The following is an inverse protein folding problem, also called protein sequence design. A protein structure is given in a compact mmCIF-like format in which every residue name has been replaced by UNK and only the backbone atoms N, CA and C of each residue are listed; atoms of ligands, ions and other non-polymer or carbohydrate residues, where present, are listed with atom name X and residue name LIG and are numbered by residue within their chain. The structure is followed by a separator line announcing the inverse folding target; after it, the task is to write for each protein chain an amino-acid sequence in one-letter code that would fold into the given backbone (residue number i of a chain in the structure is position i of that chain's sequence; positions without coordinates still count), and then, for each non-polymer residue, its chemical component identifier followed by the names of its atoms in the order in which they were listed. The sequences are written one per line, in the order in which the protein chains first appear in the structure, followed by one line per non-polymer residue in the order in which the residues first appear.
data_IF_899921612428
#
_entry.id   IF_899921612428
#
_cell.length_a   1.000
_cell.length_b   1.000
_cell.length_c   1.000
_cell.angle_alpha   90.00
_cell.angle_beta   90.00
_cell.angle_gamma   90.00
#
_symmetry.space_group_name_H-M   'P 1'
#
loop_
_entity.id
_entity.type
_entity.pdbx_description
1 polymer ?
#
# COMPACT_ATOMS: atom_id res chain seq x y z
N UNK A 1 20.47 -16.37 2.11
CA UNK A 1 19.84 -16.02 3.05
C UNK A 1 19.26 -14.24 2.43
N UNK A 2 17.88 -13.87 3.15
CA UNK A 2 17.71 -12.64 2.50
C UNK A 2 18.05 -11.22 3.38
N UNK A 3 18.43 -10.34 2.52
CA UNK A 3 18.92 -9.24 2.85
C UNK A 3 18.95 -8.19 4.11
N UNK A 4 17.35 -8.41 4.33
CA UNK A 4 16.92 -7.74 6.05
C UNK A 4 15.73 -8.64 6.24
N UNK A 5 15.65 -8.25 7.64
CA UNK A 5 14.09 -8.70 8.61
C UNK A 5 13.36 -6.82 8.74
N UNK A 6 12.21 -7.16 8.70
CA UNK A 6 11.48 -6.05 8.72
C UNK A 6 10.46 -6.43 10.39
N UNK A 7 10.19 -5.08 10.68
CA UNK A 7 10.09 -4.83 11.72
C UNK A 7 8.98 -3.71 11.61
N UNK A 8 7.31 -3.91 11.96
CA UNK A 8 6.17 -3.01 12.15
C UNK A 8 6.04 -2.74 12.99
N UNK A 9 6.11 -1.49 13.78
CA UNK A 9 5.54 -1.11 15.25
C UNK A 9 4.05 -0.66 14.72
N UNK A 10 3.11 -1.16 14.99
CA UNK A 10 1.29 -1.98 15.25
C UNK A 10 0.84 -1.17 16.79
N UNK A 11 1.67 -0.33 17.59
CA UNK A 11 1.53 -0.16 18.50
C UNK A 11 0.99 1.43 18.70
N UNK A 12 0.66 1.85 19.89
CA UNK A 12 -0.12 3.10 20.26
C UNK A 12 -1.32 3.26 20.73
N UNK A 13 -1.68 4.47 21.70
CA UNK A 13 -2.79 4.53 22.63
C UNK A 13 -3.32 4.96 21.55
N UNK A 14 -3.28 5.60 20.47
CA UNK A 14 -4.73 5.81 19.18
C UNK A 14 -5.69 7.29 20.14
N UNK A 15 -5.20 8.02 21.15
CA UNK A 15 -5.56 9.08 21.83
C UNK A 15 -6.34 9.85 20.45
N UNK A 16 -5.82 10.12 20.09
CA UNK A 16 -6.38 11.33 19.04
C UNK A 16 -7.59 10.19 18.01
N UNK A 17 -7.87 8.96 18.39
CA UNK A 17 -8.67 7.72 17.72
C UNK A 17 -10.01 7.79 18.59
N UNK A 18 -9.57 8.38 19.54
CA UNK A 18 -10.69 8.03 20.71
C UNK A 18 -10.42 6.35 21.14
N UNK A 19 -9.07 5.97 21.14
CA UNK A 19 -8.85 4.88 21.54
C UNK A 19 -9.03 3.55 20.60
N UNK A 20 -9.44 3.46 19.39
CA UNK A 20 -9.83 2.83 18.09
C UNK A 20 -8.07 2.36 18.12
N UNK A 21 -8.40 1.23 17.61
CA UNK A 21 -7.42 -0.18 16.98
C UNK A 21 -6.83 0.75 15.55
N UNK A 22 -5.83 1.78 15.94
CA UNK A 22 -5.22 2.17 14.52
C UNK A 22 -5.06 1.36 13.23
N UNK A 23 -3.97 0.42 13.84
CA UNK A 23 -3.47 -0.70 12.89
C UNK A 23 -4.81 -1.00 11.54
N UNK A 24 -5.66 -1.19 12.71
CA UNK A 24 -7.21 -2.35 11.81
C UNK A 24 -7.80 -1.37 11.13
N UNK A 25 -7.60 -0.12 10.92
CA UNK A 25 -8.31 0.80 10.55
C UNK A 25 -8.30 0.56 8.78
N UNK A 26 -9.15 0.67 8.14
CA UNK A 26 -9.60 0.37 6.57
C UNK A 26 -9.22 1.76 5.90
N UNK A 27 -8.42 1.17 5.08
CA UNK A 27 -7.98 2.51 3.73
C UNK A 27 -8.30 1.82 2.39
N UNK A 28 -8.97 2.03 1.23
CA UNK A 28 -9.20 1.31 0.21
C UNK A 28 -9.52 -0.10 1.01
N UNK A 29 -10.48 -0.47 1.37
CA UNK A 29 -10.82 -1.73 1.91
C UNK A 29 -9.76 -2.87 2.39
N UNK A 30 -8.67 -2.08 2.71
CA UNK A 30 -7.49 -2.88 3.15
C UNK A 30 -6.98 -2.38 4.83
N UNK A 31 -6.70 -3.12 5.79
CA UNK A 31 -6.12 -2.58 7.11
C UNK A 31 -4.69 -1.55 6.89
N UNK A 32 -4.83 -0.23 7.73
CA UNK A 32 -3.52 0.25 7.74
C UNK A 32 -2.15 -0.85 8.01
N UNK A 33 -2.26 -1.70 8.44
CA UNK A 33 -0.73 -2.59 9.09
C UNK A 33 -0.98 -3.60 7.85
N UNK A 34 -1.81 -4.06 7.37
CA UNK A 34 -2.05 -5.17 5.86
C UNK A 34 -1.30 -4.47 4.48
N UNK A 35 -1.57 -2.25 4.49
CA UNK A 35 -1.09 -2.11 3.36
C UNK A 35 0.61 -2.27 3.81
N UNK A 36 1.29 -1.82 5.04
CA UNK A 36 2.56 -1.85 5.36
C UNK A 36 3.29 -3.19 5.27
N UNK A 37 2.34 -4.05 5.81
CA UNK A 37 2.99 -5.53 5.49
C UNK A 37 3.40 -6.12 3.71
N UNK A 38 2.08 -5.55 2.99
CA UNK A 38 2.28 -5.89 1.79
C UNK A 38 3.84 -5.05 1.58
N UNK A 39 4.48 -4.44 1.63
CA UNK A 39 5.63 -3.59 1.20
C UNK A 39 7.18 -4.48 1.60
N UNK A 40 6.53 -5.36 2.82
CA UNK A 40 7.44 -6.19 3.48
C UNK A 40 8.02 -7.89 2.70
N UNK A 41 7.05 -7.80 1.60
CA UNK A 41 7.09 -9.40 1.10
C UNK A 41 8.77 -9.43 0.65
N UNK A 42 9.81 -8.76 0.68
CA UNK A 42 11.50 -9.16 0.64
C UNK A 42 11.83 -9.57 1.77
N UNK A 43 11.33 -9.32 2.99
CA UNK A 43 11.73 -9.64 3.98
C UNK A 43 11.73 -11.17 4.75
N UNK A 44 13.35 -11.48 5.29
CA UNK A 44 13.30 -12.73 5.58
C UNK A 44 12.25 -13.08 7.22
N UNK A 45 12.59 -12.41 7.94
CA UNK A 45 11.33 -12.31 8.91
C UNK A 45 11.00 -11.37 8.98
N UNK A 46 9.23 -11.19 9.34
CA UNK A 46 8.60 -10.03 9.40
C UNK A 46 7.86 -9.90 10.87
N UNK A 47 8.17 -9.11 11.74
CA UNK A 47 7.95 -8.99 13.10
C UNK A 47 6.83 -8.04 12.86
N UNK A 48 6.12 -7.78 13.93
CA UNK A 48 4.69 -7.17 14.20
C UNK A 48 4.98 -6.54 15.84
N UNK A 49 5.43 -5.15 16.21
CA UNK A 49 5.37 -4.90 17.68
C UNK A 49 3.78 -4.19 18.12
N UNK A 50 2.84 -5.17 18.86
CA UNK A 50 1.73 -4.77 19.25
C UNK A 50 1.01 -6.13 19.83
N UNK A 51 -0.76 -5.49 19.85
CA UNK A 51 -1.54 -6.71 20.29
C UNK A 51 -1.88 -7.25 18.89
N UNK A 52 -2.03 -8.66 19.29
CA UNK A 52 -2.07 -9.44 18.13
C UNK A 52 -3.47 -9.75 17.57
N UNK A 53 -3.68 -9.25 15.69
CA UNK A 53 -4.71 -9.38 15.13
C UNK A 53 -4.77 -9.99 13.38
N UNK A 54 -6.08 -10.04 13.01
CA UNK A 54 -5.61 -10.86 11.75
C UNK A 54 -4.79 -10.21 10.75
N UNK A 55 -4.10 -10.89 9.77
CA UNK A 55 -3.05 -10.00 9.02
C UNK A 55 -3.49 -11.02 7.52
N UNK A 56 -2.91 -10.46 6.59
CA UNK A 56 -2.97 -11.48 5.06
C UNK A 56 -1.50 -12.17 4.53
N UNK A 57 -0.81 -12.01 5.89
CA UNK A 57 0.50 -12.98 5.50
C UNK A 57 1.06 -13.27 7.57
N UNK A 58 1.94 -14.27 6.95
CA UNK A 58 2.60 -14.77 8.38
C UNK A 58 3.53 -13.43 9.04
N UNK A 59 3.32 -13.54 10.19
CA UNK A 59 4.40 -12.27 10.99
C UNK A 59 4.71 -13.00 12.27
N UNK A 60 5.72 -12.90 13.08
CA UNK A 60 6.16 -12.86 14.12
C UNK A 60 5.45 -11.61 15.04
N UNK A 61 4.99 -12.13 15.71
CA UNK A 61 4.22 -11.40 17.24
C UNK A 61 5.18 -10.88 18.30
N UNK A 62 5.58 -9.89 18.91
CA UNK A 62 6.26 -9.60 19.69
C UNK A 62 5.49 -8.51 20.72
N UNK A 63 6.42 -7.82 21.72
CA UNK A 63 5.68 -6.71 22.52
C UNK A 63 6.71 -6.19 23.28
N UNK A 64 6.65 -4.96 23.71
CA UNK A 64 7.49 -4.29 24.42
C UNK A 64 7.26 -4.04 25.82
N UNK A 65 7.85 -4.19 26.92
CA UNK A 65 7.74 -4.24 28.61
C UNK A 65 8.36 -3.48 29.10
N UNK A 66 7.30 -2.70 29.59
CA UNK A 66 6.24 -2.88 30.02
C UNK A 66 5.32 -2.43 28.70
N UNK A 67 4.36 -2.47 28.63
CA UNK A 67 3.03 -2.45 27.47
C UNK A 67 2.94 -1.26 27.57
N UNK A 68 3.49 -0.30 26.32
CA UNK A 68 2.90 1.14 26.49
C UNK A 68 4.45 1.73 26.86
N UNK A 69 5.22 1.26 26.53
CA UNK A 69 6.62 1.48 26.55
C UNK A 69 7.15 2.76 25.55
N UNK A 70 6.55 3.23 25.10
CA UNK A 70 6.60 3.82 23.90
C UNK A 70 7.39 3.54 22.41
N UNK A 71 7.96 4.04 22.13
CA UNK A 71 8.57 3.75 20.22
C UNK A 71 9.79 3.17 20.48
N UNK A 72 10.53 3.44 21.13
CA UNK A 72 11.65 3.59 21.16
C UNK A 72 12.32 1.56 22.04
N UNK A 73 11.08 1.58 23.26
CA UNK A 73 10.84 0.44 23.38
C UNK A 73 10.60 -0.77 22.68
N UNK A 74 9.49 -0.37 22.05
CA UNK A 74 9.03 -1.15 21.08
C UNK A 74 9.70 -1.96 19.41
N UNK A 75 10.48 -0.34 19.32
CA UNK A 75 11.89 -1.01 18.63
C UNK A 75 12.75 -2.18 19.04
N UNK A 76 13.16 -2.14 20.03
CA UNK A 76 14.38 -2.90 20.82
C UNK A 76 12.99 -4.17 20.77
N UNK A 77 12.12 -4.60 21.64
CA UNK A 77 11.40 -5.30 21.38
C UNK A 77 11.32 -6.02 20.20
N UNK A 78 11.15 -5.46 18.84
CA UNK A 78 11.12 -5.82 17.59
C UNK A 78 12.60 -6.48 17.12
N UNK A 79 13.58 -5.95 17.46
CA UNK A 79 15.20 -6.36 17.13
C UNK A 79 15.42 -7.91 17.98
N UNK A 80 14.92 -8.15 18.54
CA UNK A 80 15.09 -9.40 19.32
C UNK A 80 14.80 -10.36 18.35
N UNK A 81 14.04 -10.08 17.70
CA UNK A 81 13.44 -11.33 16.87
C UNK A 81 13.76 -11.34 15.42
N UNK A 82 14.75 -10.37 15.26
CA UNK A 82 15.88 -10.56 13.95
C UNK A 82 16.77 -11.07 14.25
N UNK A 83 17.38 -11.52 12.77
CA UNK A 83 19.08 -11.80 12.37
C UNK A 83 19.24 -11.17 11.44
N UNK A 84 19.01 -10.58 10.89
CA UNK A 84 19.40 -10.43 9.70
C UNK A 84 20.47 -8.95 9.69
N UNK A 85 20.71 -8.79 8.48
CA UNK A 85 22.42 -7.62 8.64
C UNK A 85 21.57 -6.35 8.79
N UNK A 86 20.20 -6.60 8.24
CA UNK A 86 19.66 -5.14 7.62
C UNK A 86 18.47 -5.68 8.51
N UNK A 87 17.68 -4.19 9.29
CA UNK A 87 16.52 -4.22 9.65
C UNK A 87 15.96 -3.05 9.17
N UNK A 88 15.43 -3.41 8.45
CA UNK A 88 13.89 -2.29 8.16
C UNK A 88 12.71 -1.94 8.95
N UNK A 89 12.75 -0.87 9.38
CA UNK A 89 11.18 0.03 10.38
C UNK A 89 10.41 0.72 9.92
N UNK A 90 8.98 0.25 10.31
CA UNK A 90 7.86 0.61 9.52
C UNK A 90 7.17 1.28 10.91
N UNK A 91 6.36 2.12 10.58
CA UNK A 91 5.16 2.86 11.31
C UNK A 91 3.88 1.60 10.94
N UNK A 92 2.90 1.43 11.33
CA UNK A 92 2.26 0.57 10.94
C UNK A 92 0.79 0.83 10.19
N UNK A 93 1.26 2.42 9.78
CA UNK A 93 -0.02 3.80 9.67
C UNK A 93 0.59 4.08 8.72
N UNK A 94 1.11 3.90 7.71
CA UNK A 94 1.52 4.48 6.60
C UNK A 94 0.77 3.73 5.25
N UNK A 95 -0.19 4.59 4.49
CA UNK A 95 -1.20 4.02 3.72
C UNK A 95 -0.86 4.09 2.13
N UNK A 96 0.43 5.05 1.96
CA UNK A 96 0.88 4.86 0.76
C UNK A 96 2.43 4.88 0.73
N UNK A 97 2.68 3.74 1.89
CA UNK A 97 4.62 3.61 1.53
C UNK A 97 4.28 2.41 0.39
N UNK A 98 5.38 2.46 -0.29
CA UNK A 98 6.14 1.58 -1.43
C UNK A 98 6.78 0.87 -1.39
N UNK A 99 7.00 0.11 -2.13
CA UNK A 99 7.90 -1.16 -2.51
C UNK A 99 9.11 -0.30 -3.14
N UNK A 100 9.26 0.65 -4.02
CA UNK A 100 10.66 1.78 -4.18
C UNK A 100 10.71 2.57 -3.19
N UNK A 101 10.49 2.82 -2.35
CA UNK A 101 11.09 3.41 -0.94
C UNK A 101 11.43 2.78 -0.06
N UNK A 102 11.06 1.41 0.21
CA UNK A 102 11.39 0.23 0.94
C UNK A 102 13.04 -0.16 -0.01
N UNK A 103 12.96 -0.18 -1.03
CA UNK A 103 14.14 -0.48 -2.32
C UNK A 103 15.51 0.71 -2.06
N UNK A 104 15.21 1.59 -2.28
CA UNK A 104 15.91 2.91 -1.83
C UNK A 104 16.42 3.04 -0.40
N UNK A 105 15.34 2.65 1.00
CA UNK A 105 16.24 3.06 2.03
C UNK A 105 17.02 1.77 2.09
N UNK A 106 16.85 0.69 1.41
CA UNK A 106 17.82 -0.68 1.54
C UNK A 106 18.80 -0.67 1.34
N UNK A 107 18.92 0.36 -0.17
CA UNK A 107 20.49 0.54 -1.02
C UNK A 107 20.99 1.59 -0.71
N UNK A 108 20.93 2.54 0.11
CA UNK A 108 21.44 3.48 0.30
C UNK A 108 22.23 3.18 2.07
N UNK A 109 21.38 2.54 3.05
CA UNK A 109 22.17 1.67 4.25
C UNK A 109 22.73 0.72 4.05
N UNK A 110 23.06 0.05 2.82
CA UNK A 110 23.82 -0.96 2.01
C UNK A 110 25.03 -0.27 2.03
N UNK A 111 25.47 1.10 1.27
CA UNK A 111 26.68 1.93 0.84
C UNK A 111 28.10 1.49 1.49
N UNK A 112 27.65 0.78 2.94
CA UNK A 112 28.67 1.07 4.01
C UNK A 112 29.34 2.42 4.52
N UNK A 113 28.95 3.57 3.89
CA UNK A 113 29.36 5.08 4.54
C UNK A 113 28.35 5.41 5.52
N UNK A 114 27.07 5.07 5.87
CA UNK A 114 26.18 4.79 7.08
C UNK A 114 25.85 3.73 7.57
N UNK A 115 25.49 4.46 9.24
CA UNK A 115 24.83 3.30 9.94
C UNK A 115 23.45 3.01 9.57
N UNK A 116 22.79 3.52 9.02
CA UNK A 116 21.60 3.48 8.27
C UNK A 116 21.34 4.58 7.26
N UNK A 117 20.00 4.70 6.68
CA UNK A 117 18.80 4.86 5.78
C UNK A 117 17.40 5.73 6.65
N UNK A 118 17.09 6.89 6.55
CA UNK A 118 15.22 7.47 6.44
C UNK A 118 14.75 8.23 6.03
N UNK A 119 13.74 8.42 5.81
CA UNK A 119 13.13 9.00 4.95
C UNK A 119 13.09 10.19 5.20
N UNK A 120 12.97 11.30 4.44
CA UNK A 120 12.36 12.72 5.40
C UNK A 120 10.97 13.37 4.68
N UNK A 121 10.39 13.68 5.18
CA UNK A 121 8.79 14.43 4.84
C UNK A 121 9.24 15.29 3.94
N UNK A 122 8.05 15.90 3.45
CA UNK A 122 7.98 17.44 2.42
C UNK A 122 8.59 18.56 3.45
N UNK A 123 8.14 18.62 4.76
CA UNK A 123 8.76 19.63 5.63
C UNK A 123 10.57 19.24 6.18
N UNK A 124 11.38 18.44 5.37
CA UNK A 124 12.70 17.94 5.91
C UNK A 124 12.52 17.61 7.24
N UNK A 125 11.61 17.12 7.99
CA UNK A 125 11.61 16.26 9.27
C UNK A 125 12.50 15.04 8.86
N UNK A 126 13.22 14.58 9.65
CA UNK A 126 13.59 12.81 9.75
C UNK A 126 12.63 12.06 10.16
N UNK A 127 12.29 10.81 9.81
CA UNK A 127 11.29 9.70 10.22
C UNK A 127 11.78 8.45 10.21
N UNK A 128 12.07 8.48 11.32
CA UNK A 128 12.60 7.15 12.36
C UNK A 128 12.07 5.95 12.43
N UNK A 129 10.95 5.90 11.78
CA UNK A 129 10.04 4.70 11.77
C UNK A 129 9.64 4.69 10.39
N UNK A 130 10.31 5.15 9.43
CA UNK A 130 10.48 4.83 7.89
C UNK A 130 11.77 4.65 7.63
N UNK A 131 12.52 3.90 7.91
CA UNK A 131 13.95 3.78 7.77
C UNK A 131 14.52 2.30 8.03
N UNK A 132 15.87 2.30 6.89
CA UNK A 132 16.62 0.57 7.17
C UNK A 132 18.05 0.91 8.12
N UNK A 133 17.92 0.28 8.94
CA UNK A 133 19.14 0.77 9.63
C UNK A 133 19.87 -1.03 9.37
N UNK A 134 21.09 -1.24 9.79
CA UNK A 134 22.39 -1.71 10.32
C UNK A 134 22.38 -2.54 11.24
N UNK A 135 21.86 -3.79 11.18
CA UNK A 135 21.32 -4.71 12.24
C UNK A 135 22.65 -4.42 13.88
N UNK A 136 24.03 -4.32 13.65
CA UNK A 136 24.87 -3.99 14.39
C UNK A 136 25.16 -2.83 14.88
N UNK A 137 25.05 -1.74 14.38
CA UNK A 137 25.29 -0.16 15.42
C UNK A 137 23.60 0.10 15.84
N UNK A 138 22.67 -0.89 15.45
CA UNK A 138 21.26 -0.23 15.97
C UNK A 138 21.24 -1.18 16.97
N UNK A 139 21.59 -2.49 17.29
CA UNK A 139 21.38 -3.27 18.44
C UNK A 139 22.39 -2.69 19.59
N UNK A 140 23.48 -2.16 19.11
CA UNK A 140 24.64 -1.44 19.98
C UNK A 140 23.73 -0.28 20.28
N UNK A 141 23.72 0.86 19.59
CA UNK A 141 22.81 1.96 20.41
C UNK A 141 21.75 2.10 21.14
N UNK A 142 20.89 0.78 20.72
CA UNK A 142 19.55 0.32 22.29
C UNK A 142 20.38 -0.10 23.04
N UNK A 143 21.02 -0.75 23.43
CA UNK A 143 22.23 -1.30 24.32
C UNK A 143 22.77 -0.21 25.09
N UNK A 144 23.17 0.45 24.74
CA UNK A 144 24.45 1.94 25.31
C UNK A 144 22.65 2.73 25.82
N UNK A 145 21.94 3.04 25.29
CA UNK A 145 20.78 3.62 25.93
C UNK A 145 19.98 3.37 27.06
N UNK A 146 19.74 1.92 26.77
CA UNK A 146 19.20 1.00 28.19
C UNK A 146 20.23 1.12 29.36
N UNK A 147 21.67 0.90 28.82
CA UNK A 147 22.55 1.12 29.98
C UNK A 147 22.80 2.63 30.89
N UNK A 148 22.65 3.46 30.03
CA UNK A 148 22.34 5.12 29.98
C UNK A 148 21.16 5.49 30.74
N UNK A 149 19.97 5.04 30.53
CA UNK A 149 19.02 5.63 31.17
C UNK A 149 18.42 4.41 32.33
N UNK A 150 18.30 3.18 32.06
CA UNK A 150 18.03 1.74 33.32
C UNK A 150 16.72 1.47 32.56
N UNK A 151 16.34 2.20 31.60
CA UNK A 151 15.44 1.79 30.59
C UNK A 151 15.19 2.09 29.24
N UNK A 152 14.32 1.53 28.31
CA UNK A 152 14.11 2.07 27.30
C UNK A 152 12.71 2.92 26.92
N UNK A 153 11.85 2.50 28.25
CA UNK A 153 10.86 2.71 28.44
C UNK A 153 10.24 4.43 28.47
N UNK A 154 9.45 5.23 27.62
CA UNK A 154 9.37 6.34 27.78
C UNK A 154 10.24 6.94 26.82
N UNK A 155 11.46 6.80 26.25
CA UNK A 155 12.52 7.42 25.75
C UNK A 155 11.79 7.59 24.08
N UNK A 156 12.22 8.90 23.79
CA UNK A 156 12.01 9.39 22.15
C UNK A 156 12.99 8.22 21.63
N UNK A 157 12.69 8.40 19.96
CA UNK A 157 13.14 7.89 18.82
C UNK A 157 14.85 8.49 18.45
N UNK A 158 14.22 9.97 18.59
CA UNK A 158 15.26 10.76 18.46
C UNK A 158 16.65 10.30 19.41
N UNK A 159 16.52 9.71 20.34
CA UNK A 159 17.88 9.55 20.89
C UNK A 159 18.30 8.77 20.14
N UNK A 160 18.36 7.53 19.69
CA UNK A 160 18.92 6.38 18.94
C UNK A 160 19.20 6.67 17.53
N UNK A 161 18.83 8.33 17.08
CA UNK A 161 19.10 8.69 15.82
C UNK A 161 19.89 9.49 15.81
N UNK A 162 19.97 10.08 16.98
CA UNK A 162 21.05 11.00 17.26
C UNK A 162 22.74 10.78 17.10
N UNK A 163 22.56 9.66 17.90
CA UNK A 163 23.66 8.40 17.94
C UNK A 163 24.20 7.96 17.06
N UNK A 164 23.31 7.88 15.52
CA UNK A 164 23.79 7.26 14.17
C UNK A 164 24.09 7.63 12.85
N UNK A 165 25.25 7.40 12.54
CA UNK A 165 25.16 7.89 10.95
C UNK A 165 24.12 7.71 10.00
N UNK A 166 23.07 8.84 9.76
CA UNK A 166 21.75 8.25 8.87
C UNK A 166 22.07 9.09 7.76
N UNK A 167 21.78 8.35 6.50
CA UNK A 167 21.28 8.42 5.45
C UNK A 167 19.99 9.37 5.32
N UNK A 168 19.76 10.35 4.83
CA UNK A 168 18.44 11.03 4.54
C UNK A 168 18.20 10.94 3.34
N UNK A 169 17.09 10.32 2.99
CA UNK A 169 16.18 9.51 1.41
C UNK A 169 15.21 10.57 1.55
N UNK A 170 14.95 11.17 0.50
CA UNK A 170 13.71 12.11 0.08
C UNK A 170 12.67 10.90 -0.65
N UNK A 171 11.45 10.17 -0.06
CA UNK A 171 10.77 9.85 -0.73
C UNK A 171 9.88 10.43 -0.96
N UNK A 172 9.30 9.93 -1.87
CA UNK A 172 7.86 10.38 -2.60
C UNK A 172 7.08 11.35 -1.55
N UNK A 173 6.25 12.21 -2.12
CA UNK A 173 5.66 13.23 -1.04
C UNK A 173 4.06 12.58 0.04
N UNK A 174 4.12 11.25 -0.25
CA UNK A 174 2.99 10.35 0.66
C UNK A 174 3.70 9.43 1.19
N UNK A 175 4.97 8.90 0.66
CA UNK A 175 6.02 8.07 1.25
C UNK A 175 6.06 7.71 2.82
N UNK A 176 6.05 8.93 4.02
CA UNK A 176 5.99 9.17 5.40
C UNK A 176 4.58 9.96 5.26
N UNK A 177 3.47 9.59 4.74
CA UNK A 177 2.33 9.95 5.63
C UNK A 177 1.32 9.19 6.39
N UNK A 178 1.41 9.62 7.77
CA UNK A 178 0.78 8.60 8.61
C UNK A 178 -0.65 9.27 8.59
N UNK A 179 -1.95 8.08 9.11
CA UNK A 179 -3.15 8.56 9.31
C UNK A 179 -3.31 8.32 11.32
N UNK A 180 -2.62 9.76 12.07
CA UNK A 180 -2.53 10.31 13.52
C UNK A 180 -4.21 10.31 14.02
N UNK A 181 -4.88 11.09 12.78
CA UNK A 181 -5.87 11.47 13.14
C UNK A 181 -7.52 10.96 12.28
N UNK A 182 -8.54 11.46 12.18
CA UNK A 182 -10.00 10.94 11.48
C UNK A 182 -9.88 11.53 10.38
N UNK A 183 -9.19 12.89 10.39
CA UNK A 183 -9.31 13.79 9.25
C UNK A 183 -7.87 13.41 8.12
N UNK A 184 -7.11 12.87 9.14
CA UNK A 184 -5.88 12.00 8.03
C UNK A 184 -6.38 10.87 7.06
N UNK A 185 -7.01 9.49 8.20
CA UNK A 185 -7.65 8.66 7.63
C UNK A 185 -9.24 9.17 6.36
N UNK A 186 -9.25 10.17 6.57
CA UNK A 186 -10.56 10.58 5.40
C UNK A 186 -9.80 10.90 4.41
N UNK A 187 -8.41 12.13 4.47
CA UNK A 187 -7.83 12.20 3.65
C UNK A 187 -7.29 10.65 2.37
N UNK A 188 -6.98 10.40 3.14
CA UNK A 188 -6.10 9.12 2.75
C UNK A 188 -6.99 8.04 2.31
N UNK A 189 -8.08 7.88 2.95
CA UNK A 189 -9.88 7.23 2.07
C UNK A 189 -9.84 8.03 0.40
N UNK A 190 -10.09 9.60 0.78
CA UNK A 190 -9.87 10.04 -0.32
C UNK A 190 -8.91 10.12 -1.79
N UNK A 191 -7.83 10.31 -1.46
CA UNK A 191 -6.67 10.54 -2.17
C UNK A 191 -6.58 8.72 -2.61
N UNK A 192 -6.59 7.80 -1.77
CA UNK A 192 -6.85 6.23 -2.65
C UNK A 192 -7.54 6.48 -3.74
N UNK A 193 -9.48 6.96 -3.61
CA UNK A 193 -10.20 6.85 -4.72
C UNK A 193 -9.55 7.48 -5.77
N UNK A 194 -9.02 9.03 -5.64
CA UNK A 194 -8.51 9.50 -6.93
C UNK A 194 -7.30 9.11 -7.71
N UNK A 195 -6.80 7.92 -7.16
CA UNK A 195 -5.74 7.66 -8.07
C UNK A 195 -5.33 5.94 -8.89
N UNK A 196 -6.66 5.68 -9.42
CA UNK A 196 -6.73 4.53 -10.01
C UNK A 196 -6.48 3.47 -9.16
N UNK A 197 -5.37 3.20 -8.42
CA UNK A 197 -5.41 2.14 -7.61
C UNK A 197 -6.49 1.39 -6.99
N UNK A 198 -7.55 2.21 -6.49
CA UNK A 198 -8.56 1.89 -6.18
C UNK A 198 -9.54 0.61 -6.98
N UNK A 199 -9.25 1.02 -8.35
CA UNK A 199 -9.77 0.27 -9.10
C UNK A 199 -9.74 -0.75 -9.35
N UNK A 200 -8.37 -1.11 -9.67
CA UNK A 200 -7.27 -2.75 -9.50
C UNK A 200 -7.41 -3.17 -8.29
N UNK A 201 -7.28 -2.32 -6.80
CA UNK A 201 -7.51 -3.31 -6.16
C UNK A 201 -8.81 -3.68 -5.78
N UNK A 202 -9.93 -2.80 -6.07
CA UNK A 202 -10.94 -3.75 -6.03
C UNK A 202 -11.52 -4.45 -7.07
N UNK A 203 -11.30 -4.45 -8.31
CA UNK A 203 -11.30 -5.56 -9.34
C UNK A 203 -10.83 -6.54 -8.97
N UNK A 204 -9.66 -6.65 -8.14
CA UNK A 204 -9.07 -7.57 -7.45
C UNK A 204 -9.67 -8.22 -6.31
N UNK A 205 -10.53 -7.44 -5.28
CA UNK A 205 -11.17 -8.12 -4.35
C UNK A 205 -12.65 -8.71 -4.96
N UNK A 206 -13.12 -7.85 -6.14
CA UNK A 206 -14.46 -9.00 -6.29
C UNK A 206 -13.70 -9.83 -7.15
N UNK A 207 -12.69 -9.92 -8.07
CA UNK A 207 -12.63 -11.29 -8.65
C UNK A 207 -12.10 -12.25 -8.09
N UNK A 208 -11.48 -12.15 -6.21
CA UNK A 208 -11.76 -13.07 -5.43
C UNK A 208 -12.64 -13.50 -4.85
N UNK A 209 -13.37 -12.57 -4.26
CA UNK A 209 -14.73 -12.92 -3.49
C UNK A 209 -15.49 -13.58 -4.93
N UNK A 210 -15.64 -13.07 -5.99
CA UNK A 210 -16.64 -13.98 -6.75
C UNK A 210 -16.25 -15.43 -7.49
N UNK A 211 -14.67 -15.86 -7.11
CA UNK A 211 -14.18 -16.65 -8.27
C UNK A 211 -13.55 -16.65 -9.11
N UNK A 212 -13.21 -15.63 -10.25
CA UNK A 212 -13.77 -15.15 -11.08
C UNK A 212 -11.40 -14.98 -11.02
N UNK A 213 -11.44 -16.09 -12.24
CA UNK A 213 -10.12 -16.33 -13.03
C UNK A 213 -9.78 -15.67 -14.46
N UNK A 214 -9.88 -14.36 -14.62
CA UNK A 214 -10.03 -13.46 -15.95
C UNK A 214 -8.94 -12.60 -15.69
N UNK A 215 -7.63 -12.40 -16.69
CA UNK A 215 -6.94 -11.51 -16.82
C UNK A 215 -7.24 -10.56 -17.87
N UNK A 216 -8.08 -9.56 -17.76
CA UNK A 216 -8.59 -8.63 -18.40
C UNK A 216 -7.81 -7.18 -18.06
N UNK A 217 -7.40 -6.34 -19.06
CA UNK A 217 -6.79 -5.21 -19.52
C UNK A 217 -8.32 -4.33 -19.23
N UNK A 218 -8.14 -3.51 -17.89
CA UNK A 218 -9.23 -2.71 -17.63
C UNK A 218 -9.84 -1.53 -17.94
N UNK A 219 -8.32 -1.20 -18.78
CA UNK A 219 -8.64 0.16 -19.39
C UNK A 219 -9.36 0.31 -20.59
N UNK A 220 -9.05 -0.99 -21.57
CA UNK A 220 -9.74 -0.80 -23.00
C UNK A 220 -11.64 -1.41 -22.04
N UNK A 221 -11.80 -2.04 -21.30
CA UNK A 221 -13.15 -2.04 -20.75
C UNK A 221 -13.77 -0.36 -20.10
N UNK A 222 -13.19 0.66 -20.28
CA UNK A 222 -12.87 2.04 -19.30
C UNK A 222 -13.70 2.98 -20.26
N UNK A 223 -12.31 2.25 -21.07
CA UNK A 223 -12.72 3.25 -22.71
C UNK A 223 -13.77 3.12 -23.31
N UNK A 224 -13.91 1.70 -23.51
CA UNK A 224 -15.56 1.48 -24.20
C UNK A 224 -16.96 2.01 -23.01
N UNK A 225 -16.51 2.03 -21.82
CA UNK A 225 -17.83 2.52 -21.11
C UNK A 225 -17.43 4.29 -21.49
N UNK A 226 -16.62 4.51 -21.61
CA UNK A 226 -16.24 6.06 -21.95
C UNK A 226 -17.03 6.37 -23.49
N UNK A 227 -16.33 5.73 -24.24
CA UNK A 227 -16.91 5.76 -25.51
C UNK A 227 -18.95 5.63 -25.82
N UNK A 228 -19.06 4.58 -24.70
CA UNK A 228 -20.69 4.50 -25.18
C UNK A 228 -21.07 5.39 -24.41
N UNK A 229 -20.90 6.27 -23.18
CA UNK A 229 -21.50 7.06 -22.15
C UNK A 229 -21.65 8.60 -23.25
N UNK A 230 -20.53 8.69 -24.14
CA UNK A 230 -20.33 10.02 -24.66
C UNK A 230 -20.92 9.61 -26.45
N UNK A 231 -20.93 8.84 -27.20
CA UNK A 231 -21.31 8.30 -28.21
C UNK A 231 -22.73 7.83 -28.52
N UNK A 232 -23.25 7.63 -27.45
CA UNK A 232 -24.77 7.41 -27.42
C UNK A 232 -25.66 7.79 -26.06
N UNK A 233 -25.42 6.96 -24.65
CA UNK A 233 -25.86 8.44 -23.52
C UNK A 233 -25.23 7.26 -22.62
N UNK A 234 -25.50 8.63 -21.83
CA UNK A 234 -24.58 8.21 -19.95
C UNK A 234 -24.96 6.70 -19.05
N UNK A 235 -26.52 6.51 -18.91
CA UNK A 235 -26.36 4.92 -18.95
C UNK A 235 -25.87 3.75 -20.37
N UNK A 236 -25.44 3.96 -21.60
CA UNK A 236 -24.86 2.86 -22.30
C UNK A 236 -24.17 2.69 -21.84
N UNK A 237 -22.98 3.35 -20.91
CA UNK A 237 -21.53 2.56 -20.04
C UNK A 237 -21.72 1.46 -19.53
N UNK A 238 -22.41 1.35 -18.22
CA UNK A 238 -22.77 0.14 -17.60
C UNK A 238 -23.70 -1.47 -18.32
N UNK A 239 -23.99 -0.54 -19.25
CA UNK A 239 -25.36 -1.72 -20.25
C UNK A 239 -24.51 -2.66 -20.99
N UNK A 240 -23.36 -1.48 -21.63
CA UNK A 240 -22.62 -2.14 -23.39
C UNK A 240 -21.31 -2.89 -22.24
N UNK A 241 -21.06 -2.41 -21.60
CA UNK A 241 -19.61 -3.71 -20.57
C UNK A 241 -20.43 -4.75 -19.52
N UNK A 242 -21.66 -4.61 -19.33
CA UNK A 242 -22.59 -6.03 -19.16
C UNK A 242 -22.80 -7.12 -20.15
N UNK A 243 -22.79 -6.53 -21.40
CA UNK A 243 -23.28 -7.02 -22.51
C UNK A 243 -22.08 -7.59 -22.96
N UNK A 244 -20.77 -7.20 -22.62
CA UNK A 244 -19.58 -7.55 -23.27
C UNK A 244 -18.89 -8.44 -22.39
N UNK A 245 -19.18 -8.34 -21.09
CA UNK A 245 -18.38 -9.59 -20.40
C UNK A 245 -19.75 -10.98 -20.26
N UNK A 246 -21.05 -10.55 -20.72
CA UNK A 246 -21.90 -11.74 -21.03
C UNK A 246 -21.86 -12.08 -22.43
N UNK A 247 -21.62 -11.71 -23.40
CA UNK A 247 -21.09 -12.30 -24.89
C UNK A 247 -19.76 -13.03 -24.36
N UNK A 248 -18.39 -12.23 -24.15
CA UNK A 248 -17.36 -13.27 -23.90
C UNK A 248 -17.33 -14.62 -23.02
N UNK A 249 -18.04 -14.35 -21.96
CA UNK A 249 -18.81 -15.71 -20.78
C UNK A 249 -19.10 -16.94 -21.97
N UNK A 250 -20.37 -16.29 -22.87
CA UNK A 250 -20.98 -17.75 -24.01
C UNK A 250 -20.16 -18.07 -24.88
N UNK A 251 -18.72 -16.92 -25.38
CA UNK A 251 -17.88 -17.51 -26.02
C UNK A 251 -16.88 -18.37 -25.53
N UNK A 252 -16.43 -17.86 -24.21
CA UNK A 252 -15.51 -18.85 -23.92
C UNK A 252 -16.03 -19.93 -23.31
N UNK A 253 -16.69 -20.57 -23.04
CA UNK A 253 -17.50 -21.66 -22.35
C UNK A 253 -16.89 -22.83 -22.26
N UNK A 254 -16.20 -23.22 -21.50
CA UNK A 254 -15.17 -24.87 -21.77
C UNK A 254 -13.47 -24.10 -21.74
N UNK A 255 -13.61 -23.34 -22.23
CA UNK A 255 -12.04 -22.67 -22.49
C UNK A 255 -11.42 -22.53 -21.83
N UNK A 256 -9.95 -21.93 -21.93
CA UNK A 256 -9.00 -21.50 -20.98
C UNK A 256 -9.70 -20.11 -20.62
N UNK A 257 -8.47 -19.37 -19.49
CA UNK A 257 -8.74 -17.98 -19.01
C UNK A 257 -8.49 -17.04 -19.96
N UNK A 258 -7.31 -17.73 -20.79
CA UNK A 258 -6.84 -16.85 -21.67
C UNK A 258 -7.62 -16.49 -22.96
N UNK A 259 -8.19 -17.88 -23.61
CA UNK A 259 -9.07 -17.47 -24.12
C UNK A 259 -10.70 -16.69 -23.74
N UNK A 260 -10.61 -16.57 -22.45
CA UNK A 260 -11.81 -15.59 -22.34
C UNK A 260 -11.50 -14.27 -22.46
N UNK A 261 -10.68 -13.80 -21.90
CA UNK A 261 -9.44 -12.79 -21.82
C UNK A 261 -9.60 -12.30 -23.54
N UNK A 262 -9.26 -12.98 -24.45
CA UNK A 262 -9.28 -12.55 -25.56
C UNK A 262 -11.05 -12.39 -26.13
N UNK A 263 -11.80 -13.52 -25.70
CA UNK A 263 -13.44 -13.01 -26.01
C UNK A 263 -13.90 -11.95 -25.75
N UNK A 264 -13.31 -11.08 -24.21
CA UNK A 264 -13.49 -9.99 -23.76
C UNK A 264 -13.16 -8.78 -24.56
N UNK A 265 -11.91 -9.24 -25.22
CA UNK A 265 -11.40 -8.28 -26.44
C UNK A 265 -11.87 -8.16 -27.21
N UNK A 266 -12.43 -9.38 -28.05
CA UNK A 266 -13.06 -8.98 -29.35
C UNK A 266 -14.10 -8.30 -29.27
N UNK A 267 -15.39 -8.80 -28.11
CA UNK A 267 -16.52 -8.26 -27.66
C UNK A 267 -15.71 -6.88 -27.51
N UNK A 268 -15.42 -5.89 -26.87
CA UNK A 268 -15.03 -4.92 -26.94
C UNK A 268 -14.76 -3.83 -27.95
N UNK A 269 -13.68 -4.39 -29.07
CA UNK A 269 -13.44 -3.86 -30.17
C UNK A 269 -15.25 -3.87 -30.55
N UNK A 270 -15.78 -5.00 -30.92
CA UNK A 270 -16.72 -4.58 -31.28
C UNK A 270 -17.77 -3.59 -31.03
N UNK A 271 -17.97 -3.75 -29.61
CA UNK A 271 -19.00 -2.68 -28.96
C UNK A 271 -18.40 -1.11 -29.15
N UNK A 272 -16.91 -0.61 -28.96
CA UNK A 272 -16.46 0.52 -29.00
C UNK A 272 -16.98 0.80 -30.81
N UNK A 273 -16.44 -0.08 -31.76
CA UNK A 273 -16.70 0.22 -33.20
C UNK A 273 -18.61 0.96 -33.23
N UNK A 274 -19.42 -0.05 -32.49
CA UNK A 274 -20.59 0.13 -32.85
C UNK A 274 -21.07 1.28 -31.89
N UNK A 275 -20.43 2.22 -31.02
CA UNK A 275 -20.39 3.15 -30.73
C UNK A 275 -20.46 4.13 -31.24
N UNK A 276 -19.11 4.32 -32.02
CA UNK A 276 -18.33 5.40 -32.50
C UNK A 276 -19.14 5.71 -33.60
N UNK A 277 -19.95 4.34 -35.05
CA UNK A 277 -20.76 4.62 -35.91
C UNK A 277 -22.06 5.41 -35.22
N UNK A 278 -22.74 5.24 -33.68
CA UNK A 278 -23.74 5.54 -33.46
C UNK A 278 -23.44 7.06 -33.29
N UNK A 279 -22.35 7.71 -32.40
CA UNK A 279 -21.69 9.22 -32.55
C UNK A 279 -21.70 9.71 -33.88
N UNK A 280 -21.32 9.14 -34.95
CA UNK A 280 -21.19 9.64 -36.45
C UNK A 280 -22.77 10.24 -36.95
N UNK A 281 -23.17 9.20 -36.92
CA UNK A 281 -24.95 8.80 -37.61
C UNK A 281 -25.50 10.41 -36.59
N UNK A 282 -25.34 10.36 -35.36
CA UNK A 282 -26.25 11.30 -34.63
C UNK A 282 -25.28 12.80 -34.92
N UNK A 283 -24.05 12.76 -35.28
CA UNK A 283 -23.75 13.95 -35.39
C UNK A 283 -24.52 14.68 -36.97
N UNK A 284 -23.59 13.73 -37.76
CA UNK A 284 -23.93 13.98 -39.25
C UNK A 284 -25.97 14.41 -39.16
N UNK A 285 -26.76 13.84 -38.29
CA UNK A 285 -28.07 13.36 -37.95
C UNK A 285 -28.11 15.44 -37.77
N UNK A 286 -27.10 15.89 -37.08
CA UNK A 286 -27.15 17.53 -36.57
C UNK A 286 -26.83 18.48 -37.27
N UNK A 287 -25.87 17.75 -38.42
CA UNK A 287 -25.25 18.71 -39.80
C UNK A 287 -26.54 19.15 -40.63
N UNK A 288 -27.18 18.01 -40.71
CA UNK A 288 -28.05 17.56 -42.08
C UNK A 288 -29.29 18.19 -41.38
N UNK A 289 -29.77 18.84 -40.10
CA UNK A 289 -30.65 19.52 -39.50
C UNK A 289 -30.53 20.55 -39.03
N UNK A 290 -31.11 21.89 -39.75
CA UNK A 290 -31.30 23.09 -39.43
C UNK A 290 -31.77 23.85 -40.33
N UNK A 291 -32.71 24.91 -39.77
CA UNK A 291 -34.10 24.51 -39.63
C UNK A 291 -35.05 24.42 -40.47
#
# INVERSE_FOLDING_TARGET
MTAYDAIVLAGGAARRLGGADKPGLRVGGRSLLDRVLAVCVGAGTTVVVGGRRPTRRPVVWTREVPQGGGPLAALDAGVRQTDGEMVLVLSADLPFLAEETVRTLLAAAGTGAWEGAMCTDPEGRDQPLVAAYRAEPLRRELALLATEHGSLAGLPLRLLTAEMEMARVEAGPHASFDCDTWEDLAAARARIREHGTVLDEWITAVKNELGIELDVDTDVLLDLARDAAHGVARPAAPLTTFLVGFAAAAASKGKSPEAAAEAVAEAADKAAALALRWAEETEAGRETGTP
#
